data_IF_468276646838
#
_entry.id   IF_468276646838
#
_cell.length_a   1.000
_cell.length_b   1.000
_cell.length_c   1.000
_cell.angle_alpha   90.00
_cell.angle_beta   90.00
_cell.angle_gamma   90.00
#
_symmetry.space_group_name_H-M   'P 1'
#
loop_
_entity.id
_entity.type
_entity.pdbx_description
1 polymer ?
#
# COMPACT_ATOMS: atom_id res chain seq x y z
N UNK A 1 9.58 8.19 1.93
CA UNK A 1 8.18 8.26 2.63
C UNK A 1 7.92 9.51 2.94
N UNK A 2 6.45 9.61 2.50
CA UNK A 2 5.99 10.78 3.25
C UNK A 2 4.40 9.93 4.13
N UNK A 3 4.35 10.90 5.32
CA UNK A 3 3.26 10.07 6.54
C UNK A 3 2.63 11.39 6.51
N UNK A 4 1.15 11.34 6.47
CA UNK A 4 0.17 12.13 6.94
C UNK A 4 -0.51 11.50 8.01
N UNK A 5 -0.72 12.41 8.89
CA UNK A 5 -1.20 12.45 10.17
C UNK A 5 -2.21 13.03 10.30
N UNK A 6 -3.10 12.90 10.67
CA UNK A 6 -5.16 13.73 10.63
C UNK A 6 -5.61 13.01 12.02
N UNK A 7 -6.20 13.42 13.17
CA UNK A 7 -7.62 12.90 13.51
C UNK A 7 -8.49 11.85 12.13
N UNK A 8 -9.90 11.25 13.24
CA UNK A 8 -10.72 10.66 12.58
C UNK A 8 -11.32 12.14 11.89
N UNK A 9 -11.93 11.55 10.40
CA UNK A 9 -12.91 12.05 10.04
C UNK A 9 -11.85 13.46 8.81
N UNK A 10 -10.62 13.93 9.23
CA UNK A 10 -9.82 14.54 8.63
C UNK A 10 -9.57 14.76 7.01
N UNK A 11 -10.13 13.65 6.40
CA UNK A 11 -10.15 13.62 5.38
C UNK A 11 -8.99 13.00 4.63
N UNK A 12 -8.04 12.12 5.40
CA UNK A 12 -6.61 11.86 4.74
C UNK A 12 -7.05 10.39 3.86
N UNK A 13 -8.10 9.47 4.05
CA UNK A 13 -8.91 8.46 2.93
C UNK A 13 -9.62 9.07 1.86
N UNK A 14 -10.18 10.11 1.31
CA UNK A 14 -10.39 11.30 0.37
C UNK A 14 -9.48 12.19 -0.56
N UNK A 15 -8.07 12.01 0.61
CA UNK A 15 -7.03 12.71 -0.12
C UNK A 15 -5.96 11.35 -0.86
N UNK A 16 -6.03 10.29 -0.22
CA UNK A 16 -6.10 9.49 -0.57
C UNK A 16 -6.56 8.69 -2.28
N UNK A 17 -8.22 8.52 -2.01
CA UNK A 17 -8.87 8.18 -2.46
C UNK A 17 -8.63 9.35 -4.41
N UNK A 18 -8.60 11.03 -4.05
CA UNK A 18 -8.57 11.76 -4.86
C UNK A 18 -7.42 11.43 -5.51
N UNK A 19 -5.79 11.01 -4.86
CA UNK A 19 -4.60 10.80 -5.66
C UNK A 19 -5.15 9.67 -6.82
N UNK A 20 -5.95 8.56 -6.00
CA UNK A 20 -6.53 7.26 -7.08
C UNK A 20 -7.22 8.40 -8.37
N UNK A 21 -7.75 9.15 -8.35
CA UNK A 21 -9.04 9.83 -9.12
C UNK A 21 -10.46 8.65 -8.96
N UNK A 22 -10.54 8.44 -7.77
CA UNK A 22 -11.70 7.95 -7.49
C UNK A 22 -12.85 8.96 -6.57
N UNK A 23 -12.26 10.38 -5.74
CA UNK A 23 -12.86 11.42 -5.80
C UNK A 23 -12.44 12.80 -6.38
N UNK A 24 -13.30 13.33 -6.64
CA UNK A 24 -13.24 14.68 -7.24
C UNK A 24 -12.66 15.59 -6.49
N UNK A 25 -11.81 16.80 -6.54
CA UNK A 25 -11.02 17.50 -5.90
C UNK A 25 -11.99 18.75 -6.25
N UNK A 26 -12.51 19.43 -5.22
CA UNK A 26 -13.12 20.85 -5.07
C UNK A 26 -12.52 21.98 -5.41
N UNK A 27 -11.23 22.17 -4.77
CA UNK A 27 -10.11 22.92 -5.08
C UNK A 27 -8.78 22.67 -4.99
N UNK A 28 -7.78 23.14 -6.04
CA UNK A 28 -6.28 22.94 -6.26
C UNK A 28 -6.16 21.73 -7.60
N UNK A 29 -5.14 21.17 -7.42
CA UNK A 29 -4.81 19.77 -8.66
C UNK A 29 -4.00 18.90 -7.64
N UNK A 30 -3.77 17.90 -7.78
CA UNK A 30 -3.33 17.03 -7.52
C UNK A 30 -2.35 16.23 -8.84
N UNK A 31 -0.94 15.95 -8.49
CA UNK A 31 -0.03 15.67 -10.17
C UNK A 31 0.74 15.13 -10.04
N UNK A 32 1.19 13.88 -10.54
CA UNK A 32 1.91 12.52 -10.48
C UNK A 32 2.76 12.63 -11.77
N UNK A 33 4.44 13.12 -10.79
CA UNK A 33 5.25 13.02 -12.55
C UNK A 33 4.86 14.60 -13.12
N UNK A 34 4.34 15.76 -12.65
CA UNK A 34 4.15 16.29 -13.13
C UNK A 34 2.55 16.85 -13.69
N UNK A 35 2.09 15.60 -14.17
CA UNK A 35 0.91 15.41 -14.71
C UNK A 35 -0.58 15.40 -14.21
N UNK A 36 -1.31 16.48 -14.15
CA UNK A 36 -2.64 16.40 -13.61
C UNK A 36 -3.39 15.08 -13.73
N UNK A 37 -3.60 14.51 -12.26
CA UNK A 37 -4.79 13.74 -12.13
C UNK A 37 -6.14 13.81 -12.23
N UNK A 38 -6.73 13.71 -13.30
CA UNK A 38 -8.23 13.62 -14.26
C UNK A 38 -8.70 12.47 -14.51
N UNK A 39 -10.04 12.45 -14.32
CA UNK A 39 -11.16 11.61 -14.33
C UNK A 39 -10.60 10.96 -15.81
N UNK A 40 -9.72 11.70 -16.71
CA UNK A 40 -9.53 10.96 -18.12
C UNK A 40 -7.72 9.98 -17.84
N UNK A 41 -6.91 10.74 -16.86
CA UNK A 41 -5.52 10.12 -16.57
C UNK A 41 -5.33 9.25 -15.88
N UNK A 42 -6.90 9.21 -14.37
CA UNK A 42 -6.71 8.53 -12.72
C UNK A 42 -6.40 7.03 -13.92
N UNK A 43 -7.07 6.59 -14.49
CA UNK A 43 -6.96 4.81 -15.27
C UNK A 43 -5.37 4.56 -15.35
N UNK A 44 -4.67 5.52 -16.00
CA UNK A 44 -3.54 5.48 -16.34
C UNK A 44 -2.49 5.29 -14.92
N UNK A 45 -2.62 6.64 -14.00
CA UNK A 45 -1.94 6.48 -12.89
C UNK A 45 -2.14 5.28 -11.99
N UNK A 46 -3.55 5.01 -12.33
CA UNK A 46 -3.47 3.68 -11.08
C UNK A 46 -2.73 2.17 -11.58
N UNK A 47 -2.24 2.28 -12.49
CA UNK A 47 -1.20 1.29 -12.96
C UNK A 47 0.58 1.38 -12.30
N UNK A 48 0.62 2.61 -11.96
CA UNK A 48 1.60 2.84 -11.73
C UNK A 48 1.35 2.72 -9.96
N UNK A 49 0.53 2.60 -9.49
CA UNK A 49 0.29 2.20 -7.49
C UNK A 49 0.16 0.88 -7.17
N UNK A 50 0.36 0.64 -6.13
CA UNK A 50 -0.05 -0.45 -4.96
C UNK A 50 -1.11 0.27 -4.03
N UNK A 51 -2.36 -0.12 -3.77
CA UNK A 51 -3.10 0.41 -2.85
C UNK A 51 -3.32 -0.33 -1.58
N UNK A 52 -3.69 -0.13 -0.33
CA UNK A 52 -3.56 -1.19 1.02
C UNK A 52 -4.49 0.17 1.23
N UNK A 53 -5.91 -0.32 1.72
CA UNK A 53 -7.07 0.14 2.18
C UNK A 53 -6.46 0.08 3.75
N UNK A 54 -7.23 1.12 4.43
CA UNK A 54 -7.79 0.71 5.78
C UNK A 54 -8.49 -0.71 6.09
N UNK A 55 -9.62 -0.90 5.69
CA UNK A 55 -10.88 -2.03 5.85
C UNK A 55 -10.09 -2.58 4.55
N UNK A 56 -9.79 -3.81 5.23
CA UNK A 56 -9.03 -5.35 4.78
C UNK A 56 -10.61 -6.22 3.76
N UNK A 57 -10.67 -5.84 2.91
CA UNK A 57 -11.90 -7.28 2.72
C UNK A 57 -11.27 -7.71 1.75
N UNK A 58 -10.81 -9.31 1.79
CA UNK A 58 -10.31 -10.08 1.27
C UNK A 58 -11.47 -11.13 0.61
N UNK A 59 -11.52 -11.05 -0.69
CA UNK A 59 -12.50 -12.37 -1.27
C UNK A 59 -11.98 -13.94 -1.61
N UNK A 60 -10.51 -14.12 -1.18
CA UNK A 60 -9.73 -14.97 -1.23
C UNK A 60 -9.28 -15.61 0.26
N UNK A 61 -9.27 -17.06 0.11
CA UNK A 61 -9.24 -17.47 1.76
C UNK A 61 -7.39 -17.40 2.14
N UNK A 62 -6.58 -17.88 1.36
CA UNK A 62 -5.57 -17.50 1.78
C UNK A 62 -4.64 -16.50 0.95
N UNK A 63 -3.50 -16.37 1.39
CA UNK A 63 -2.13 -15.49 0.68
C UNK A 63 -1.83 -15.97 -0.58
N UNK A 64 -1.51 -17.32 -0.41
CA UNK A 64 -1.20 -18.07 -1.99
C UNK A 64 -2.87 -17.60 -3.22
N UNK A 65 -3.71 -17.89 -2.82
CA UNK A 65 -4.92 -17.25 -3.67
C UNK A 65 -4.86 -16.38 -4.24
N UNK A 66 -4.55 -15.18 -2.73
CA UNK A 66 -4.38 -13.54 -3.37
C UNK A 66 -3.53 -13.42 -3.88
N UNK A 67 -2.35 -14.09 -4.01
CA UNK A 67 -0.94 -14.03 -4.54
C UNK A 67 -1.40 -14.20 -6.21
N UNK A 68 -2.00 -15.73 -6.45
CA UNK A 68 -2.42 -15.96 -7.85
C UNK A 68 -3.49 -15.33 -8.75
N UNK A 69 -4.05 -14.86 -8.06
CA UNK A 69 -4.95 -13.53 -8.39
C UNK A 69 -4.66 -12.62 -9.00
N UNK A 70 -3.78 -11.82 -7.70
CA UNK A 70 -3.10 -10.56 -8.17
C UNK A 70 -1.62 -10.67 -9.73
N UNK A 71 -1.26 -12.13 -9.48
CA UNK A 71 -0.56 -12.63 -10.36
C UNK A 71 -0.75 -12.77 -12.12
N UNK A 72 -1.87 -13.28 -11.59
CA UNK A 72 -2.86 -13.50 -13.30
C UNK A 72 -3.56 -11.88 -13.91
N UNK A 73 -3.29 -11.33 -12.97
CA UNK A 73 -4.09 -9.73 -13.75
C UNK A 73 -3.02 -8.89 -14.68
N UNK A 74 -3.73 -8.67 -15.61
CA UNK A 74 -3.01 -8.15 -16.80
C UNK A 74 -2.01 -7.40 -17.13
N UNK A 75 -1.92 -6.69 -16.28
CA UNK A 75 -0.96 -5.26 -15.95
C UNK A 75 0.37 -5.89 -15.04
N UNK A 76 -0.21 -7.18 -14.19
CA UNK A 76 1.65 -8.04 -13.61
C UNK A 76 2.05 -8.87 -14.19
N UNK A 77 1.63 -9.64 -15.57
CA UNK A 77 1.94 -10.31 -16.24
C UNK A 77 3.74 -10.47 -16.88
N UNK A 78 3.92 -9.10 -16.87
CA UNK A 78 5.50 -8.72 -17.43
C UNK A 78 6.50 -8.53 -16.26
N UNK A 79 5.77 -8.80 -14.49
CA UNK A 79 6.37 -8.46 -13.92
C UNK A 79 7.14 -9.72 -13.15
N UNK A 80 7.39 -11.16 -13.67
CA UNK A 80 7.92 -12.32 -13.62
C UNK A 80 7.49 -13.38 -12.05
N UNK A 81 6.10 -12.38 -11.45
CA UNK A 81 5.69 -12.49 -10.43
C UNK A 81 5.83 -14.51 -10.02
N UNK A 82 6.80 -14.82 -8.86
CA UNK A 82 6.42 -15.77 -8.52
C UNK A 82 6.28 -16.35 -6.96
N UNK A 83 5.69 -17.29 -6.67
CA UNK A 83 5.64 -18.00 -5.06
C UNK A 83 6.98 -18.01 -4.35
N UNK A 84 8.68 -17.86 -5.16
CA UNK A 84 9.48 -17.93 -5.01
C UNK A 84 10.17 -16.68 -4.92
N UNK A 85 9.69 -15.63 -5.56
CA UNK A 85 9.87 -14.23 -5.49
C UNK A 85 9.32 -13.49 -3.87
N UNK A 86 8.12 -14.10 -3.77
CA UNK A 86 7.35 -13.62 -2.66
C UNK A 86 7.94 -14.13 -1.45
N UNK A 87 8.21 -15.35 -1.56
CA UNK A 87 8.47 -16.25 -0.14
C UNK A 87 9.87 -15.19 0.14
N UNK A 88 10.93 -15.45 -0.98
CA UNK A 88 12.06 -14.43 -0.46
C UNK A 88 11.76 -12.91 -0.06
N UNK A 89 10.81 -12.67 -0.42
CA UNK A 89 10.63 -11.10 0.11
C UNK A 89 10.01 -11.32 1.62
N UNK A 90 9.40 -12.26 1.85
CA UNK A 90 9.18 -12.38 3.25
C UNK A 90 10.12 -13.00 4.24
N UNK A 91 11.44 -13.82 4.19
CA UNK A 91 12.45 -13.80 4.52
C UNK A 91 13.49 -12.79 4.75
N UNK A 92 13.18 -11.63 3.88
CA UNK A 92 13.87 -10.79 4.18
C UNK A 92 13.58 -9.98 5.12
N UNK A 93 12.01 -9.92 5.61
CA UNK A 93 11.36 -8.65 6.19
C UNK A 93 10.76 -9.80 7.16
N UNK A 94 11.44 -10.96 7.45
CA UNK A 94 10.93 -12.20 8.95
C UNK A 94 9.59 -12.06 9.13
N UNK A 95 8.82 -12.73 7.69
CA UNK A 95 7.67 -12.86 7.54
C UNK A 95 7.73 -14.76 7.02
N UNK A 96 6.95 -15.45 8.41
CA UNK A 96 6.82 -16.69 8.42
C UNK A 96 6.43 -17.53 7.01
N UNK A 97 6.81 -18.58 6.05
CA UNK A 97 6.34 -18.60 5.06
C UNK A 97 4.94 -19.81 5.13
N UNK A 98 4.98 -20.27 6.68
CA UNK A 98 3.76 -21.03 6.80
C UNK A 98 2.44 -20.18 6.59
N UNK A 99 2.32 -18.62 6.45
CA UNK A 99 1.15 -18.40 6.28
C UNK A 99 0.58 -18.33 4.97
N UNK A 100 1.71 -19.03 4.02
CA UNK A 100 1.40 -18.89 2.41
C UNK A 100 0.57 -19.76 2.27
N UNK A 101 0.10 -20.59 2.85
CA UNK A 101 -1.10 -21.59 2.61
C UNK A 101 -2.34 -21.54 4.02
N UNK A 102 -2.00 -20.84 5.02
CA UNK A 102 -2.80 -20.77 6.02
C UNK A 102 -4.48 -19.73 5.47
N UNK A 103 -5.14 -19.80 6.27
CA UNK A 103 -6.55 -19.35 6.18
C UNK A 103 -6.45 -18.08 6.59
N UNK A 104 -7.01 -16.75 6.22
CA UNK A 104 -6.75 -15.56 6.48
C UNK A 104 -7.72 -15.12 7.63
N UNK A 105 -9.21 -16.04 7.52
CA UNK A 105 -9.57 -15.65 8.77
C UNK A 105 -9.48 -16.35 9.72
N UNK A 106 -8.18 -17.22 10.41
CA UNK A 106 -7.23 -17.52 11.72
C UNK A 106 -6.41 -16.79 11.85
N UNK A 107 -5.70 -15.82 11.15
CA UNK A 107 -5.31 -14.96 11.05
C UNK A 107 -5.62 -13.49 11.89
N UNK A 108 -4.82 -12.73 12.91
CA UNK A 108 -5.22 -11.84 13.31
C UNK A 108 -5.40 -10.53 12.24
N UNK A 109 -5.90 -9.01 12.82
CA UNK A 109 -5.90 -8.30 11.48
C UNK A 109 -4.61 -7.46 11.39
N UNK A 110 -3.41 -7.46 12.23
CA UNK A 110 -1.88 -7.07 12.08
C UNK A 110 -1.40 -8.04 11.51
N UNK A 111 -1.01 -9.21 11.04
CA UNK A 111 -0.53 -10.32 10.42
C UNK A 111 -0.99 -10.22 9.09
N UNK A 112 -2.71 -10.13 8.90
CA UNK A 112 -3.11 -9.76 7.42
C UNK A 112 -2.71 -8.99 6.97
N UNK A 113 -2.65 -7.88 7.47
CA UNK A 113 -2.29 -6.45 6.69
C UNK A 113 -1.07 -6.66 6.23
N UNK A 114 -0.07 -7.06 7.16
CA UNK A 114 1.34 -7.31 6.92
C UNK A 114 1.68 -7.86 5.62
N UNK A 115 0.67 -9.14 5.82
CA UNK A 115 1.09 -10.11 4.08
C UNK A 115 -0.07 -9.32 2.96
N UNK A 116 -0.45 -8.71 2.81
CA UNK A 116 -1.09 -7.79 1.85
C UNK A 116 -0.06 -6.56 1.67
N UNK A 117 0.24 -5.58 2.64
CA UNK A 117 1.82 -5.15 2.01
C UNK A 117 2.42 -5.73 1.83
N UNK A 118 3.05 -6.72 2.10
CA UNK A 118 3.89 -7.97 1.17
C UNK A 118 3.79 -7.62 -0.06
N UNK A 119 2.68 -8.40 -0.34
CA UNK A 119 2.08 -8.56 -2.39
C UNK A 119 2.42 -7.05 -2.57
N UNK A 120 1.78 -5.95 -2.25
CA UNK A 120 2.31 -4.39 -2.44
C UNK A 120 3.74 -4.24 -2.85
N UNK A 121 4.32 -4.73 -2.08
CA UNK A 121 6.29 -4.72 -2.28
C UNK A 121 6.55 -5.68 -3.25
N UNK A 122 6.28 -6.77 -3.50
CA UNK A 122 6.72 -7.35 -4.78
C UNK A 122 6.46 -6.76 -6.16
N UNK A 123 5.30 -6.61 -6.18
CA UNK A 123 4.64 -5.44 -7.28
C UNK A 123 5.60 -4.35 -7.86
N UNK A 124 6.82 -3.91 -7.10
CA UNK A 124 7.64 -2.48 -7.05
C UNK A 124 6.93 -1.52 -7.99
N UNK A 125 5.48 -1.31 -7.47
CA UNK A 125 5.04 -0.25 -8.42
C UNK A 125 5.87 1.20 -8.01
N UNK A 126 5.79 2.42 -8.40
CA UNK A 126 6.35 3.67 -8.30
C UNK A 126 5.69 4.39 -7.39
N UNK A 127 4.76 4.13 -6.90
CA UNK A 127 3.75 4.97 -5.97
C UNK A 127 2.93 3.70 -5.09
N UNK A 128 3.36 3.86 -3.84
CA UNK A 128 2.56 2.81 -2.71
C UNK A 128 1.51 3.95 -1.97
N UNK A 129 0.32 3.80 -2.04
CA UNK A 129 -0.86 4.07 -1.48
C UNK A 129 -1.14 3.23 -0.03
N UNK A 130 -0.60 3.67 1.04
CA UNK A 130 -1.27 3.12 2.31
C UNK A 130 -2.31 3.46 3.18
N UNK A 131 -3.31 3.37 3.27
CA UNK A 131 -4.75 4.13 4.03
C UNK A 131 -4.77 3.46 5.94
N UNK A 132 -4.34 4.70 6.44
CA UNK A 132 -4.03 4.11 8.15
C UNK A 132 -3.01 2.95 8.43
N UNK A 133 -1.53 3.22 8.57
CA UNK A 133 -0.75 2.02 9.20
C UNK A 133 -1.05 2.22 10.63
N UNK A 134 -1.09 0.69 10.55
CA UNK A 134 -1.49 0.78 12.34
C UNK A 134 0.01 0.17 13.17
N UNK A 135 0.81 -0.77 12.58
CA UNK A 135 1.58 -1.23 13.09
C UNK A 135 3.58 -0.64 12.85
N UNK A 136 4.70 -0.63 13.56
CA UNK A 136 5.75 -0.48 13.27
C UNK A 136 6.60 -2.05 12.27
N UNK A 137 5.86 -2.80 12.45
CA UNK A 137 6.21 -4.04 11.32
C UNK A 137 5.54 -3.49 9.43
N UNK A 138 4.72 -3.36 9.80
CA UNK A 138 4.24 -1.78 8.54
C UNK A 138 5.13 -1.14 8.28
N UNK A 139 5.76 -0.27 8.91
CA UNK A 139 6.49 0.75 8.86
C UNK A 139 8.06 -0.01 8.36
N UNK A 140 8.46 -1.15 8.85
CA UNK A 140 9.72 -1.68 8.06
C UNK A 140 9.71 -2.20 6.79
N UNK A 141 8.22 -3.08 6.68
CA UNK A 141 8.41 -3.30 5.05
C UNK A 141 7.90 -2.04 3.96
N UNK A 142 7.15 -0.88 4.47
CA UNK A 142 7.63 0.48 3.44
C UNK A 142 8.75 0.58 3.51
N UNK A 143 9.42 0.87 4.31
CA UNK A 143 10.87 1.30 4.17
C UNK A 143 11.71 0.81 3.05
N UNK A 144 11.43 -1.00 3.51
CA UNK A 144 11.76 -1.64 2.21
C UNK A 144 11.73 -1.10 0.55
N UNK A 145 10.25 -1.03 0.81
CA UNK A 145 9.61 -0.53 -0.55
C UNK A 145 10.29 0.83 -0.86
N UNK A 146 10.29 1.56 0.06
CA UNK A 146 10.75 2.84 -0.29
C UNK A 146 12.32 2.93 -0.88
N UNK A 147 13.46 1.57 -0.19
CA UNK A 147 14.68 1.81 -0.65
C UNK A 147 14.78 0.95 -1.88
N UNK A 148 13.74 0.45 -2.14
CA UNK A 148 13.39 -0.23 -3.70
C UNK A 148 13.12 0.49 -4.61
N UNK A 149 13.06 1.93 -4.66
CA UNK A 149 12.07 3.12 -5.26
C UNK A 149 10.90 3.14 -5.71
N UNK A 150 10.50 2.79 -4.45
CA UNK A 150 9.01 3.12 -4.68
C UNK A 150 8.73 4.46 -3.67
N UNK A 151 8.27 5.59 -4.24
CA UNK A 151 7.43 6.89 -3.78
C UNK A 151 6.53 6.28 -2.58
N UNK A 152 6.25 6.59 -1.46
CA UNK A 152 5.80 5.98 -0.14
C UNK A 152 4.60 6.93 -0.12
N UNK A 153 3.07 7.00 0.54
CA UNK A 153 2.67 7.45 0.94
C UNK A 153 1.88 7.13 2.11
N UNK A 154 1.62 7.28 3.20
CA UNK A 154 1.22 6.98 4.47
C UNK A 154 0.26 7.66 5.19
N UNK A 155 -1.12 7.24 5.20
CA UNK A 155 -1.78 7.45 6.30
C UNK A 155 -2.13 7.25 7.92
N UNK A 156 -2.31 8.03 8.80
CA UNK A 156 -2.37 7.86 10.25
C UNK A 156 -2.65 8.38 10.67
N UNK A 157 -3.41 8.01 12.38
CA UNK A 157 -3.77 8.92 13.35
C UNK A 157 -2.53 8.84 14.57
N UNK A 158 -1.70 7.89 14.51
CA UNK A 158 -0.44 8.10 15.64
C UNK A 158 0.33 8.75 15.46
N UNK A 159 1.21 8.64 16.43
CA UNK A 159 2.56 9.89 16.33
C UNK A 159 3.85 8.44 15.59
N UNK A 160 4.53 9.07 15.44
CA UNK A 160 6.04 8.29 14.48
C UNK A 160 6.73 8.96 14.96
N UNK A 161 8.00 7.76 15.06
CA UNK A 161 9.06 7.66 15.59
C UNK A 161 10.22 9.08 14.98
N UNK A 162 10.88 9.91 15.12
CA UNK A 162 11.90 10.90 14.80
C UNK A 162 12.67 10.06 13.63
N UNK A 163 13.02 10.20 12.30
CA UNK A 163 13.26 9.82 11.14
C UNK A 163 13.02 8.78 10.88
N UNK A 164 11.39 8.20 10.77
CA UNK A 164 11.14 6.81 10.09
C UNK A 164 10.40 7.37 9.05
N UNK A 165 9.75 8.52 8.58
CA UNK A 165 9.65 9.10 7.68
C UNK A 165 10.51 10.28 7.05
N UNK A 166 10.92 10.39 5.88
CA UNK A 166 10.91 12.07 5.09
C UNK A 166 10.61 13.33 5.43
N UNK A 167 9.05 12.94 5.45
CA UNK A 167 8.29 14.20 5.52
C UNK A 167 7.23 13.47 6.61
N UNK A 168 6.77 14.54 7.35
CA UNK A 168 5.42 14.25 8.01
C UNK A 168 4.44 15.61 7.62
N UNK A 169 3.64 15.23 7.85
CA UNK A 169 2.71 16.35 7.33
C UNK A 169 1.52 16.39 8.70
N UNK A 170 0.52 17.12 8.68
CA UNK A 170 -0.25 16.96 10.07
C UNK A 170 -1.50 17.89 9.05
N UNK A 171 -2.86 17.06 9.05
CA UNK A 171 -4.29 17.29 8.12
C UNK A 171 -4.77 17.83 9.66
N UNK A 172 -5.34 19.53 9.51
CA UNK A 172 -6.15 19.66 10.77
C UNK A 172 -7.65 20.48 9.93
N UNK A 173 -8.40 20.25 10.71
CA UNK A 173 -9.29 20.36 10.35
C UNK A 173 -9.71 21.86 10.68
#
# INVERSE_FOLDING_TARGET
MLYMRGGKGCGKSSLVEATMGFTPISEGYITIEGEPVTPASAAIFRRLMAYVPQDLRLSEATPAALFDRVARLRINQKNSLSKDSLLAFWDAVNIDRAYYEMLFDTMDEATRRVLILSLAGILRRPLVLVDESLTATEDILLRKMAQQGSAVLVTGCRETGEGMYDKQITLEI
#
